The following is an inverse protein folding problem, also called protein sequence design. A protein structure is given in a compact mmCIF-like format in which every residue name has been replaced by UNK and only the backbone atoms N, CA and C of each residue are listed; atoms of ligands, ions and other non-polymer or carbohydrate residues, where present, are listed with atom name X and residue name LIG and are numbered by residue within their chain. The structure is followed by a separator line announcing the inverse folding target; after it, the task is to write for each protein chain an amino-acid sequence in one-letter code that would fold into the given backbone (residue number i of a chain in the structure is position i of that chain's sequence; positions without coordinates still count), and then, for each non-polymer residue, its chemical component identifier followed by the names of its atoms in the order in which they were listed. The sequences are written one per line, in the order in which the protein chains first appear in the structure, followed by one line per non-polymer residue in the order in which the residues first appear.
data_IF_625960673510
#
_entry.id   IF_625960673510
#
_cell.length_a   1.000
_cell.length_b   1.000
_cell.length_c   1.000
_cell.angle_alpha   90.00
_cell.angle_beta   90.00
_cell.angle_gamma   90.00
#
_symmetry.space_group_name_H-M   'P 1'
#
loop_
_entity.id
_entity.type
_entity.pdbx_description
1 polymer ?
#
# COMPACT_ATOMS: atom_id res chain seq x y z
N UNK A 1 -7.45 -29.17 17.42
CA UNK A 1 -7.59 -27.78 17.74
C UNK A 1 -8.54 -27.32 18.69
N UNK A 2 -8.31 -26.16 19.27
CA UNK A 2 -9.17 -26.09 20.25
C UNK A 2 -10.52 -24.89 19.42
N UNK A 3 -11.71 -24.42 19.46
CA UNK A 3 -12.27 -23.63 19.15
C UNK A 3 -11.76 -22.33 19.96
N UNK A 4 -11.54 -21.03 18.79
CA UNK A 4 -11.37 -19.73 19.15
C UNK A 4 -12.52 -19.41 20.40
N UNK A 5 -11.95 -18.53 21.52
CA UNK A 5 -12.68 -18.30 22.42
C UNK A 5 -13.40 -16.55 22.40
N UNK A 6 -14.62 -16.33 22.33
CA UNK A 6 -14.81 -14.74 22.00
C UNK A 6 -13.56 -13.84 22.38
N UNK A 7 -12.78 -14.08 23.37
CA UNK A 7 -11.79 -13.23 23.95
C UNK A 7 -10.52 -13.28 22.71
N UNK A 8 -10.29 -14.51 22.26
CA UNK A 8 -9.82 -14.17 21.12
C UNK A 8 -9.64 -14.12 19.67
N UNK A 9 -11.21 -14.05 19.51
CA UNK A 9 -11.76 -13.12 18.18
C UNK A 9 -11.47 -11.91 18.91
N UNK A 10 -11.85 -11.23 19.71
CA UNK A 10 -11.61 -9.94 19.98
C UNK A 10 -10.54 -9.27 19.70
N UNK A 11 -9.50 -10.01 20.34
CA UNK A 11 -7.83 -10.01 20.46
C UNK A 11 -7.24 -9.95 18.74
N UNK A 12 -7.89 -10.71 17.91
CA UNK A 12 -7.52 -10.85 16.52
C UNK A 12 -8.37 -9.71 15.85
N UNK A 13 -9.70 -9.16 16.19
CA UNK A 13 -10.03 -7.90 15.65
C UNK A 13 -9.32 -6.97 16.07
N UNK A 14 -9.16 -6.86 17.14
CA UNK A 14 -7.92 -5.42 17.70
C UNK A 14 -6.79 -5.79 17.12
N UNK A 15 -6.12 -6.67 17.00
CA UNK A 15 -4.62 -6.79 16.00
C UNK A 15 -5.12 -6.04 14.38
N UNK A 16 -6.05 -6.27 13.87
CA UNK A 16 -6.16 -6.26 12.48
C UNK A 16 -6.56 -4.58 12.49
N UNK A 17 -7.12 -4.22 13.30
CA UNK A 17 -7.50 -2.90 13.09
C UNK A 17 -6.32 -1.56 13.31
N UNK A 18 -5.89 -2.36 14.67
CA UNK A 18 -4.05 -1.74 15.08
C UNK A 18 -3.77 -1.64 13.92
N UNK A 19 -3.20 -2.61 12.88
CA UNK A 19 -2.43 -2.88 11.55
C UNK A 19 -2.95 -1.94 10.59
N UNK A 20 -4.09 -1.86 10.38
CA UNK A 20 -4.67 -0.94 9.42
C UNK A 20 -4.58 0.19 9.61
N UNK A 21 -4.42 0.80 11.22
CA UNK A 21 -4.02 2.25 11.53
C UNK A 21 -2.71 2.34 11.30
N UNK A 22 -1.53 1.54 11.77
CA UNK A 22 -0.06 1.74 11.46
C UNK A 22 0.00 1.83 9.83
N UNK A 23 -0.66 0.85 9.42
CA UNK A 23 -0.66 0.81 7.52
C UNK A 23 -1.15 2.57 6.96
N UNK A 24 -1.81 2.85 7.52
CA UNK A 24 -2.57 4.49 7.13
C UNK A 24 -1.39 5.49 7.50
N UNK A 25 -1.21 5.68 8.37
CA UNK A 25 0.35 6.18 8.87
C UNK A 25 1.58 6.25 8.61
N UNK A 26 1.56 4.91 7.56
CA UNK A 26 2.86 4.53 6.68
C UNK A 26 2.70 5.46 5.52
N UNK A 27 1.28 5.23 4.92
CA UNK A 27 0.12 5.95 3.49
C UNK A 27 0.40 7.33 3.52
N UNK A 28 0.57 8.10 5.02
CA UNK A 28 0.96 9.07 5.01
C UNK A 28 2.03 9.69 5.17
N UNK A 29 3.11 9.37 5.82
CA UNK A 29 4.36 9.08 5.93
C UNK A 29 5.40 9.41 4.20
N UNK A 30 4.84 8.21 4.11
CA UNK A 30 5.29 8.47 2.41
C UNK A 30 4.62 9.11 1.70
N UNK A 31 3.47 9.34 1.43
CA UNK A 31 2.69 10.53 0.95
C UNK A 31 3.73 11.74 1.24
N UNK A 32 3.87 12.10 2.07
CA UNK A 32 4.79 13.13 2.74
C UNK A 32 5.85 13.55 2.22
N UNK A 33 6.63 12.51 2.27
CA UNK A 33 8.27 12.03 1.45
C UNK A 33 7.91 12.15 0.05
N UNK A 34 7.16 11.75 -0.91
CA UNK A 34 6.67 11.79 -1.83
C UNK A 34 6.31 13.02 -2.68
N UNK A 35 5.45 13.76 -2.06
CA UNK A 35 4.83 14.95 -2.35
C UNK A 35 6.12 16.34 -2.85
N UNK A 36 7.22 16.50 -2.12
CA UNK A 36 8.67 17.06 -2.41
C UNK A 36 9.24 16.67 -3.85
N UNK A 37 8.83 15.71 -4.56
CA UNK A 37 9.21 15.36 -5.71
C UNK A 37 8.25 15.75 -6.71
N UNK A 38 9.34 16.61 -7.60
CA UNK A 38 8.44 17.14 -8.97
C UNK A 38 7.28 16.78 -9.93
N UNK A 39 7.92 15.15 -9.82
CA UNK A 39 7.36 14.34 -11.17
C UNK A 39 5.97 13.87 -10.43
N UNK A 40 5.84 13.99 -9.11
CA UNK A 40 4.59 13.17 -8.18
C UNK A 40 3.02 14.16 -8.54
N UNK A 41 2.57 14.15 -9.84
CA UNK A 41 1.29 14.94 -9.81
C UNK A 41 0.17 13.95 -8.52
N UNK A 42 0.04 13.49 -8.59
CA UNK A 42 -1.07 12.84 -7.70
C UNK A 42 -0.53 11.21 -6.68
N UNK A 43 -1.35 11.44 -5.37
CA UNK A 43 -1.12 10.23 -4.56
C UNK A 43 -2.75 10.01 -3.76
N UNK A 44 -2.85 8.10 -4.05
CA UNK A 44 -3.80 8.21 -3.53
C UNK A 44 -3.87 6.39 -2.92
N UNK A 45 -4.46 6.01 -1.66
CA UNK A 45 -4.32 5.07 -0.86
C UNK A 45 -5.06 4.47 -1.85
N UNK A 46 -4.92 2.65 -2.19
CA UNK A 46 -6.27 1.81 -2.70
C UNK A 46 -5.75 0.37 -1.92
N UNK A 47 -6.57 -0.33 -2.08
CA UNK A 47 -6.59 -1.84 -1.59
C UNK A 47 -7.15 -1.85 -0.15
N UNK A 48 -6.77 -2.90 0.16
CA UNK A 48 -7.11 -3.08 1.64
C UNK A 48 -7.44 -1.97 2.68
N UNK A 49 -6.34 -1.23 2.56
CA UNK A 49 -6.04 -0.42 3.95
C UNK A 49 -7.00 1.18 3.23
N UNK A 50 -7.20 1.58 2.46
CA UNK A 50 -7.85 2.33 1.57
C UNK A 50 -9.39 2.18 2.85
N UNK A 51 -9.70 0.86 2.38
CA UNK A 51 -11.50 0.86 2.73
C UNK A 51 -11.77 0.07 4.48
N UNK A 52 -12.86 0.42 5.45
CA UNK A 52 -13.35 -0.47 6.51
C UNK A 52 -12.86 -1.55 6.38
N UNK A 53 -12.62 -1.72 7.11
CA UNK A 53 -12.48 -3.26 7.61
C UNK A 53 -14.14 -4.35 7.42
N UNK A 54 -13.92 -5.30 6.47
CA UNK A 54 -15.27 -6.51 6.39
C UNK A 54 -14.57 -7.23 7.09
N UNK A 55 -15.56 -8.45 7.24
CA UNK A 55 -15.86 -9.88 8.16
C UNK A 55 -15.52 -10.80 6.88
N UNK A 56 -14.60 -11.47 7.33
CA UNK A 56 -13.96 -13.08 6.37
C UNK A 56 -13.33 -13.70 7.28
N UNK A 57 -13.70 -15.00 6.70
CA UNK A 57 -12.70 -16.24 7.41
C UNK A 57 -11.49 -16.52 6.78
N UNK A 58 -10.30 -15.89 7.46
CA UNK A 58 -9.33 -15.77 7.45
C UNK A 58 -8.46 -17.00 6.60
N UNK A 59 -7.29 -16.67 6.33
CA UNK A 59 -6.33 -17.93 5.78
C UNK A 59 -5.78 -18.95 6.17
N UNK A 60 -5.43 -18.24 7.85
CA UNK A 60 -4.88 -18.80 8.81
C UNK A 60 -5.04 -19.21 10.37
N UNK A 61 -4.56 -20.45 10.51
CA UNK A 61 -5.14 -21.28 12.17
C UNK A 61 -5.05 -20.07 12.94
N UNK A 62 -6.53 -20.21 13.90
CA UNK A 62 -7.26 -21.58 14.13
C UNK A 62 -8.69 -21.32 13.68
N UNK A 63 -8.90 -19.66 13.19
CA UNK A 63 -9.72 -19.57 12.86
C UNK A 63 -10.68 -19.85 11.64
N UNK A 64 -9.92 -19.93 10.42
CA UNK A 64 -9.96 -20.76 9.56
C UNK A 64 -10.31 -22.49 9.68
N UNK A 65 -9.87 -22.81 10.80
CA UNK A 65 -10.28 -24.36 10.23
C UNK A 65 -12.11 -24.32 11.47
N UNK A 66 -12.51 -23.41 12.07
CA UNK A 66 -13.34 -23.40 12.49
C UNK A 66 -14.60 -22.43 11.98
N UNK A 67 -14.30 -21.61 10.68
CA UNK A 67 -14.67 -21.13 10.27
C UNK A 67 -15.13 -19.87 10.43
N UNK A 68 -14.54 -19.68 11.82
CA UNK A 68 -14.85 -18.11 12.34
C UNK A 68 -14.28 -16.78 11.53
N UNK A 69 -15.00 -15.53 11.22
CA UNK A 69 -14.95 -14.87 10.68
C UNK A 69 -14.31 -13.57 11.67
N UNK A 70 -13.58 -13.05 11.47
CA UNK A 70 -13.05 -11.90 12.19
C UNK A 70 -12.46 -10.67 11.13
N UNK A 71 -11.93 -10.01 10.93
CA UNK A 71 -11.61 -8.49 10.49
C UNK A 71 -10.29 -8.92 9.05
N UNK A 72 -10.73 -8.97 8.05
CA UNK A 72 -9.80 -9.41 7.28
C UNK A 72 -8.01 -8.15 7.23
N UNK A 73 -7.28 -9.37 6.89
CA UNK A 73 -5.89 -8.51 7.07
C UNK A 73 -5.25 -7.81 6.31
N UNK A 74 -5.13 -6.58 6.54
CA UNK A 74 -4.37 -5.53 5.57
C UNK A 74 -2.83 -6.05 5.47
N UNK A 75 -2.37 -6.65 4.78
CA UNK A 75 -1.20 -7.32 4.20
C UNK A 75 -0.21 -5.83 4.38
N UNK A 76 -0.11 -5.11 3.30
CA UNK A 76 0.59 -4.35 2.22
C UNK A 76 -0.17 -3.36 2.59
N UNK A 77 0.55 -2.20 2.11
CA UNK A 77 -0.18 -0.37 1.75
C UNK A 77 0.17 -0.54 0.16
N UNK A 78 -0.66 -0.25 -0.38
CA UNK A 78 -0.87 0.09 -2.04
C UNK A 78 -1.36 1.54 -2.50
N UNK A 79 -0.14 1.83 -2.85
CA UNK A 79 0.00 3.45 -3.44
C UNK A 79 -0.51 3.60 -4.62
N UNK A 80 -1.35 4.33 -4.98
CA UNK A 80 -1.23 4.54 -6.35
C UNK A 80 -0.37 6.05 -6.83
N UNK A 81 0.48 6.15 -7.69
CA UNK A 81 1.02 7.75 -7.91
C UNK A 81 0.87 7.84 -9.24
N UNK A 82 0.68 9.31 -9.73
CA UNK A 82 0.46 9.56 -10.90
C UNK A 82 1.82 10.50 -11.32
N UNK A 83 2.72 10.29 -12.31
CA UNK A 83 3.84 10.62 -12.73
C UNK A 83 4.14 11.15 -13.97
N UNK A 84 4.26 12.36 -14.11
CA UNK A 84 4.34 13.13 -15.24
C UNK A 84 5.42 12.58 -16.04
N UNK A 85 6.75 12.27 -15.31
CA UNK A 85 7.92 11.44 -15.90
C UNK A 85 8.27 10.45 -14.91
N UNK A 86 9.00 9.73 -15.65
CA UNK A 86 9.81 8.01 -15.08
C UNK A 86 11.37 7.91 -14.70
N UNK A 87 11.89 9.51 -14.97
CA UNK A 87 13.56 9.75 -15.00
C UNK A 87 13.87 9.33 -13.18
N UNK A 88 12.83 9.72 -12.22
CA UNK A 88 13.26 10.05 -10.64
C UNK A 88 12.80 8.83 -9.91
N UNK A 89 12.08 7.45 -10.36
CA UNK A 89 11.69 6.48 -9.82
C UNK A 89 12.98 6.33 -8.38
N UNK A 90 14.59 6.27 -8.97
CA UNK A 90 15.29 6.02 -7.79
C UNK A 90 14.98 6.96 -6.57
N UNK A 91 14.70 8.25 -6.58
CA UNK A 91 14.05 9.12 -5.96
C UNK A 91 13.10 9.01 -4.97
N UNK A 92 12.22 8.05 -5.58
CA UNK A 92 10.98 8.00 -5.00
C UNK A 92 11.20 6.58 -4.09
N UNK A 93 12.06 5.64 -4.64
CA UNK A 93 12.71 4.63 -3.77
C UNK A 93 12.44 5.38 -2.37
N UNK A 94 13.71 5.96 -2.70
CA UNK A 94 14.56 6.26 -1.42
C UNK A 94 13.93 7.12 -0.65
N UNK A 95 13.15 8.00 -1.09
CA UNK A 95 11.56 8.92 -0.37
C UNK A 95 10.78 8.06 0.56
N UNK A 96 10.33 6.88 0.11
CA UNK A 96 9.51 5.94 0.81
C UNK A 96 10.81 5.07 1.44
N UNK A 97 11.82 4.52 1.83
CA UNK A 97 12.63 4.32 2.83
C UNK A 97 13.06 5.00 3.72
N UNK A 98 13.65 5.99 3.46
CA UNK A 98 13.55 7.20 4.46
C UNK A 98 12.12 7.58 5.26
N UNK A 99 11.49 7.51 4.72
CA UNK A 99 10.13 8.04 5.26
C UNK A 99 9.83 7.02 6.20
N UNK A 100 9.68 6.07 5.57
CA UNK A 100 9.63 4.65 6.99
C UNK A 100 10.87 4.31 8.12
N UNK A 101 11.78 4.26 7.76
CA UNK A 101 12.73 4.87 8.42
C UNK A 101 12.30 5.89 9.90
N UNK A 102 12.22 6.90 9.40
CA UNK A 102 12.26 8.08 10.43
C UNK A 102 10.36 7.67 10.98
N UNK A 103 9.26 6.97 10.10
CA UNK A 103 7.95 6.44 10.87
C UNK A 103 8.54 5.30 12.09
N UNK A 104 9.25 4.92 11.76
CA UNK A 104 9.86 3.76 12.84
C UNK A 104 10.65 4.75 14.18
N UNK A 105 11.67 5.59 13.83
CA UNK A 105 12.66 6.09 15.12
C UNK A 105 11.65 6.86 15.47
N UNK A 106 9.91 7.73 15.25
CA UNK A 106 9.89 8.54 15.54
C UNK A 106 8.74 7.98 17.08
N UNK A 107 7.48 6.94 15.54
CA UNK A 107 6.69 6.02 16.43
C UNK A 107 6.36 4.47 17.06
N UNK A 108 7.84 4.31 16.59
CA UNK A 108 8.04 2.97 16.87
C UNK A 108 6.90 1.93 16.02
N UNK A 109 6.75 2.26 14.74
CA UNK A 109 5.65 2.00 13.57
C UNK A 109 6.88 0.93 12.77
N UNK A 110 6.67 -0.08 12.86
CA UNK A 110 7.86 -0.90 11.79
C UNK A 110 6.67 -1.68 11.06
N UNK A 111 6.81 -0.79 9.59
CA UNK A 111 6.81 -1.01 8.03
C UNK A 111 7.74 -1.17 7.16
N UNK A 112 7.80 -3.08 6.33
CA UNK A 112 8.72 -2.88 5.69
C UNK A 112 8.45 -1.82 4.46
N UNK A 113 9.55 -1.79 3.77
CA UNK A 113 9.29 -1.00 1.98
C UNK A 113 9.08 -1.93 1.45
N UNK A 114 9.16 -3.27 1.45
CA UNK A 114 8.15 -4.14 0.89
C UNK A 114 6.96 -4.44 0.64
N UNK A 115 6.01 -4.09 2.07
CA UNK A 115 5.03 -3.73 2.46
C UNK A 115 4.38 -2.36 2.21
N UNK A 116 5.43 -1.43 1.59
CA UNK A 116 4.47 -0.63 0.61
C UNK A 116 4.62 -0.62 -0.72
N UNK A 117 3.54 -1.04 -1.38
CA UNK A 117 3.73 -1.06 -3.11
C UNK A 117 3.47 0.24 -3.49
N UNK A 118 4.35 0.80 -4.69
CA UNK A 118 3.65 1.63 -5.50
C UNK A 118 3.39 1.57 -6.44
N UNK A 119 2.35 1.56 -6.92
CA UNK A 119 1.66 1.53 -8.65
C UNK A 119 2.16 2.74 -8.75
N UNK A 120 2.98 2.62 -10.31
CA UNK A 120 3.31 4.17 -10.96
C UNK A 120 1.79 3.77 -12.27
N UNK A 121 0.84 5.39 -12.61
CA UNK A 121 0.29 5.81 -13.29
C UNK A 121 0.69 7.07 -14.03
N UNK A 122 0.46 6.98 -15.37
CA UNK A 122 0.47 8.22 -16.32
C UNK A 122 -0.47 8.54 -17.14
N UNK A 123 -0.55 9.65 -16.87
CA UNK A 123 -1.70 10.83 -17.88
C UNK A 123 -3.31 10.43 -17.12
N UNK A 124 -4.14 11.26 -17.99
CA UNK A 124 -5.36 11.28 -17.55
C UNK A 124 -6.25 9.90 -18.18
N UNK A 125 -5.73 9.22 -18.60
CA UNK A 125 -6.24 8.08 -18.77
C UNK A 125 -5.96 6.99 -17.70
N UNK A 126 -4.97 6.88 -16.64
CA UNK A 126 -4.52 6.08 -15.74
C UNK A 126 -3.73 4.80 -16.10
N UNK A 127 -3.04 5.14 -16.95
CA UNK A 127 -2.23 4.37 -18.07
C UNK A 127 -1.10 3.52 -16.65
N UNK A 128 -1.36 2.36 -16.73
CA UNK A 128 -0.06 1.58 -15.55
C UNK A 128 0.58 1.20 -16.43
N UNK A 129 1.92 1.85 -15.80
CA UNK A 129 3.50 1.67 -16.01
C UNK A 129 4.29 0.32 -15.72
N UNK A 130 3.82 0.37 -14.22
CA UNK A 130 4.47 -0.91 -13.39
C UNK A 130 4.49 -0.36 -11.83
N UNK A 131 5.16 -0.95 -11.11
CA UNK A 131 5.49 -0.77 -10.15
C UNK A 131 6.81 0.11 -9.42
N UNK A 132 6.84 0.44 -8.57
CA UNK A 132 8.24 0.68 -7.86
C UNK A 132 8.65 -0.07 -7.27
N UNK A 133 10.04 -0.80 -8.07
CA UNK A 133 10.67 -1.52 -7.62
C UNK A 133 11.37 -1.50 -5.49
N UNK A 134 10.58 -2.51 -5.59
CA UNK A 134 11.55 -2.65 -3.82
C UNK A 134 12.98 -2.70 -4.04
N UNK A 135 13.76 -2.83 -4.24
CA UNK A 135 15.10 -2.91 -4.53
C UNK A 135 16.20 -2.10 -4.37
N UNK A 136 16.65 -1.75 -3.57
CA UNK A 136 17.81 -0.43 -3.81
C UNK A 136 18.75 -0.27 -4.87
N UNK A 137 18.85 -1.61 -5.90
CA UNK A 137 19.58 -1.17 -7.25
C UNK A 137 18.46 -1.72 -8.33
N UNK A 138 18.31 -1.18 -9.31
CA UNK A 138 17.54 -1.73 -10.03
C UNK A 138 18.54 -1.29 -11.57
N UNK A 139 18.74 -2.47 -12.62
CA UNK A 139 18.33 -4.35 -12.48
C UNK A 139 19.10 -4.39 -11.38
N UNK A 140 18.78 -5.26 -10.49
CA UNK A 140 19.39 -6.21 -9.08
C UNK A 140 19.87 -7.75 -9.54
N UNK A 141 19.22 -8.18 -10.94
CA UNK A 141 19.93 -9.34 -11.94
C UNK A 141 19.03 -10.37 -10.97
N UNK A 142 17.57 -10.48 -10.25
CA UNK A 142 17.56 -11.26 -9.86
C UNK A 142 16.22 -11.79 -10.58
N UNK A 143 15.57 -13.12 -9.86
CA UNK A 143 14.50 -13.84 -10.93
C UNK A 143 13.64 -13.02 -11.61
N UNK A 144 12.78 -11.93 -10.72
CA UNK A 144 11.84 -10.53 -10.72
C UNK A 144 12.49 -10.16 -11.87
N UNK A 145 13.18 -9.78 -12.11
CA UNK A 145 14.06 -8.67 -12.74
C UNK A 145 14.21 -9.19 -14.42
N UNK A 146 13.94 -10.81 -14.82
CA UNK A 146 13.75 -11.61 -16.05
C UNK A 146 12.87 -11.04 -16.94
N UNK A 147 11.16 -10.11 -16.17
CA UNK A 147 9.98 -10.43 -16.72
C UNK A 147 10.42 -9.23 -17.83
N UNK A 148 9.81 -9.63 -18.98
CA UNK A 148 10.42 -8.61 -19.91
C UNK A 148 9.70 -7.02 -19.79
N UNK A 149 10.37 -6.19 -20.26
CA UNK A 149 10.23 -4.79 -20.03
C UNK A 149 10.79 -4.44 -18.29
N UNK A 150 10.42 -5.34 -17.62
CA UNK A 150 11.46 -5.24 -16.01
C UNK A 150 12.58 -4.36 -16.23
N UNK A 151 13.04 -3.03 -15.48
CA UNK A 151 14.07 -1.69 -15.70
C UNK A 151 14.16 -1.70 -16.91
N UNK A 152 13.16 -1.60 -18.09
CA UNK A 152 13.37 -0.66 -18.94
C UNK A 152 13.50 0.86 -18.54
N UNK A 153 13.02 1.25 -17.62
CA UNK A 153 13.01 2.70 -17.31
C UNK A 153 13.25 2.30 -15.77
N UNK A 154 14.83 2.64 -15.18
CA UNK A 154 15.28 2.08 -13.92
C UNK A 154 14.35 2.07 -12.73
N UNK A 155 14.31 1.38 -12.21
CA UNK A 155 13.22 1.62 -10.61
C UNK A 155 11.97 1.00 -10.98
N UNK A 156 11.33 0.94 -12.34
CA UNK A 156 10.21 0.45 -13.06
C UNK A 156 10.46 -1.19 -13.20
N UNK A 157 9.56 -1.51 -11.87
CA UNK A 157 9.22 -3.53 -12.48
C UNK A 157 8.20 -3.82 -12.72
N UNK A 158 8.50 -4.52 -13.62
CA UNK A 158 7.28 -5.75 -14.18
C UNK A 158 6.91 -6.56 -13.41
N UNK A 159 5.83 -7.13 -13.04
CA UNK A 159 5.64 -8.56 -12.42
C UNK A 159 4.85 -9.24 -13.18
N UNK A 160 5.45 -10.45 -13.60
CA UNK A 160 4.71 -11.83 -14.80
C UNK A 160 3.46 -12.05 -14.56
N UNK A 161 2.85 -12.10 -15.12
CA UNK A 161 0.93 -12.17 -15.16
C UNK A 161 0.22 -11.40 -14.58
N UNK A 162 1.20 -10.16 -14.12
CA UNK A 162 0.15 -8.92 -13.67
C UNK A 162 -0.75 -7.70 -14.37
N UNK A 163 -1.83 -7.95 -14.24
CA UNK A 163 -2.57 -7.16 -14.31
C UNK A 163 -2.66 -5.96 -13.36
N UNK A 164 -2.87 -4.55 -13.75
CA UNK A 164 -3.59 -3.70 -12.98
C UNK A 164 -5.26 -3.34 -13.12
N UNK A 165 -6.01 -3.86 -12.33
CA UNK A 165 -7.29 -4.10 -12.66
C UNK A 165 -7.71 -2.48 -12.29
N UNK A 166 -8.47 -1.62 -13.36
CA UNK A 166 -9.31 -0.53 -13.17
C UNK A 166 -10.26 0.06 -11.73
N UNK A 167 -10.64 -1.02 -11.89
CA UNK A 167 -11.53 -1.18 -10.72
C UNK A 167 -10.82 -0.79 -9.18
N UNK A 168 -10.00 -1.25 -9.33
CA UNK A 168 -8.90 -0.10 -8.10
C UNK A 168 -8.64 1.11 -7.66
N UNK A 169 -9.23 1.58 -8.97
CA UNK A 169 -9.64 3.41 -8.74
C UNK A 169 -11.00 3.40 -8.81
N UNK A 170 -11.54 2.81 -8.39
CA UNK A 170 -13.09 3.06 -8.17
C UNK A 170 -13.33 4.21 -7.00
N UNK A 171 -14.74 4.81 -7.19
CA UNK A 171 -14.33 5.98 -6.23
C UNK A 171 -15.00 5.48 -4.80
N UNK A 172 -15.27 4.08 -4.52
CA UNK A 172 -15.64 3.89 -3.25
C UNK A 172 -14.16 2.60 -3.10
N UNK A 173 -13.26 2.46 -3.64
CA UNK A 173 -12.44 2.02 -3.33
C UNK A 173 -10.65 2.55 -3.33
N UNK A 174 -10.68 3.85 -3.91
CA UNK A 174 -9.39 5.13 -3.52
C UNK A 174 -9.82 6.17 -2.55
N UNK A 175 -8.09 6.34 -1.82
CA UNK A 175 -8.80 7.64 -0.96
C UNK A 175 -7.54 7.97 -1.56
N UNK A 176 -7.69 9.41 -2.26
CA UNK A 176 -6.92 10.42 -3.02
C UNK A 176 -6.26 10.95 -1.33
N UNK A 177 -5.00 11.20 -1.09
CA UNK A 177 -4.12 11.89 -0.35
C UNK A 177 -3.56 12.98 -0.79
N UNK A 178 -2.81 13.14 -2.10
CA UNK A 178 -2.36 14.42 -2.56
C UNK A 178 -2.37 14.74 -3.96
N UNK A 179 -2.95 15.92 -4.53
CA UNK A 179 -3.09 16.47 -5.85
C UNK A 179 -1.95 17.94 -5.89
N UNK A 180 -1.25 17.90 -7.08
CA UNK A 180 -0.22 18.61 -6.72
C UNK A 180 -0.66 20.32 -7.12
N UNK A 181 -1.82 20.32 -7.52
CA UNK A 181 -2.96 21.73 -7.59
C UNK A 181 -3.38 21.97 -6.84
N UNK A 182 -3.97 21.35 -6.03
CA UNK A 182 -4.93 21.46 -4.29
C UNK A 182 -3.87 20.86 -3.13
N UNK A 183 -2.40 20.33 -3.86
CA UNK A 183 -2.08 20.07 -1.92
C UNK A 183 -2.73 18.78 -1.45
N UNK A 184 -1.60 18.44 -0.33
CA UNK A 184 -2.49 17.31 0.72
C UNK A 184 -4.22 17.70 0.93
N UNK A 185 -4.61 16.73 0.51
CA UNK A 185 -6.38 16.34 0.41
C UNK A 185 -6.88 15.88 1.68
N UNK A 186 -6.56 14.77 2.12
CA UNK A 186 -6.42 14.33 3.54
C UNK A 186 -5.56 13.11 4.20
N UNK A 187 -5.50 12.71 5.17
CA UNK A 187 -4.46 12.10 5.58
C UNK A 187 -5.30 10.61 6.07
N UNK A 188 -4.57 9.61 5.52
CA UNK A 188 -5.35 8.14 5.47
C UNK A 188 -5.45 7.89 6.76
N UNK A 189 -5.03 8.33 7.75
CA UNK A 189 -4.82 8.10 9.41
C UNK A 189 -5.97 8.64 10.12
N UNK A 190 -6.48 9.73 9.02
CA UNK A 190 -7.53 10.53 9.72
C UNK A 190 -9.13 9.71 9.74
N UNK A 191 -8.90 8.92 8.21
CA UNK A 191 -9.68 7.74 7.68
C UNK A 191 -10.48 6.74 9.37
N UNK A 192 -11.43 6.90 9.69
CA UNK A 192 -12.16 6.32 11.00
C UNK A 192 -11.39 4.48 10.68
N UNK A 193 -10.97 3.69 11.62
CA UNK A 193 -10.47 2.67 11.57
C UNK A 193 -11.92 2.03 12.27
N UNK A 194 -12.63 1.54 10.83
CA UNK A 194 -14.39 1.30 11.26
C UNK A 194 -14.28 -0.55 10.54
N UNK A 195 -15.00 -1.34 11.10
CA UNK A 195 -15.09 -2.16 10.70
C UNK A 195 -16.67 -2.16 10.19
N UNK A 196 -16.95 -2.84 9.07
CA UNK A 196 -18.22 -2.58 8.39
C UNK A 196 -18.78 -3.96 8.61
N UNK A 197 -19.49 -4.57 9.54
CA UNK A 197 -20.78 -5.30 9.21
C UNK A 197 -21.21 -5.67 8.37
N UNK A 198 -21.07 -6.36 7.63
CA UNK A 198 -21.98 -6.76 6.29
C UNK A 198 -23.03 -7.38 6.71
#
# INVERSE_FOLDING_TARGET
MRRPTRRAIAAQDSQMLDRQAQFRLAADAVTAALVGIPEVAAVALIGSVARPLWREVPRFQPFRYWDVPVWHECKDVDLAVWLNRLDRLQTLNRARSMALHRLFAEKQIGVAHHQVEIFILQGEANAYRGRLCSFSQCPKGKRECLVPGCGQDLFLQQHAGFTFWPDALAPDRILHLYDRRRGILRRASETPAAGEDD
#
